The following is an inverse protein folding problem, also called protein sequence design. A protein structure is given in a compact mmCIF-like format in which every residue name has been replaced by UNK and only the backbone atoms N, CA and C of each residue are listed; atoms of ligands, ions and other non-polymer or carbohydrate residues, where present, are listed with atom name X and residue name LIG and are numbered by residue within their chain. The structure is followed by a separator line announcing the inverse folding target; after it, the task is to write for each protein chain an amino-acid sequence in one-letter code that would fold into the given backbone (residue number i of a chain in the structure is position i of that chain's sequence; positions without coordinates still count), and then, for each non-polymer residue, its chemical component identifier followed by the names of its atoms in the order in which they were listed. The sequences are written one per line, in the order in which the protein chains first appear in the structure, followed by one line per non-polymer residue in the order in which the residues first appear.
data_IF_614378829692
#
_entry.id   IF_614378829692
#
_cell.length_a   1.000
_cell.length_b   1.000
_cell.length_c   1.000
_cell.angle_alpha   90.00
_cell.angle_beta   90.00
_cell.angle_gamma   90.00
#
_symmetry.space_group_name_H-M   'P 1'
#
loop_
_entity.id
_entity.type
_entity.pdbx_description
1 polymer ?
#
# COMPACT_ATOMS: atom_id res chain seq x y z
N UNK A 1 -16.83 8.93 11.95
CA UNK A 1 -15.74 8.25 11.50
C UNK A 1 -15.81 7.10 10.40
N UNK A 2 -15.61 7.45 9.10
CA UNK A 2 -15.38 6.09 8.23
C UNK A 2 -14.85 5.07 8.36
N UNK A 3 -15.41 3.58 8.38
CA UNK A 3 -14.71 2.25 8.76
C UNK A 3 -14.20 1.83 7.47
N UNK A 4 -14.63 2.14 6.23
CA UNK A 4 -13.97 1.45 4.84
C UNK A 4 -13.84 2.71 4.08
N UNK A 5 -12.49 2.69 3.09
CA UNK A 5 -11.75 3.24 2.12
C UNK A 5 -12.50 2.48 0.68
N UNK A 6 -12.97 3.53 -0.46
CA UNK A 6 -13.26 3.33 -1.62
C UNK A 6 -11.66 3.26 -2.69
N UNK A 7 -12.00 2.69 -3.59
CA UNK A 7 -10.41 3.27 -4.65
C UNK A 7 -10.93 4.06 -4.68
N UNK A 8 -11.79 4.99 -4.97
CA UNK A 8 -11.63 6.47 -5.21
C UNK A 8 -10.90 7.47 -4.27
N UNK A 9 -11.59 7.33 -2.97
CA UNK A 9 -10.74 7.30 -1.58
C UNK A 9 -9.20 7.44 -1.37
N UNK A 10 -9.69 6.26 -1.96
CA UNK A 10 -7.37 5.87 -1.98
C UNK A 10 -6.85 6.51 -3.26
N UNK A 11 -7.16 6.66 -4.14
CA UNK A 11 -6.60 7.12 -4.80
C UNK A 11 -6.49 8.84 -4.80
N UNK A 12 -7.22 9.51 -4.35
CA UNK A 12 -7.91 11.14 -3.94
C UNK A 12 -6.49 11.03 -2.80
N UNK A 13 -7.07 10.17 -1.48
CA UNK A 13 -5.64 10.36 -0.69
C UNK A 13 -4.12 10.42 -1.27
N UNK A 14 -3.91 9.31 -2.25
CA UNK A 14 -2.75 9.23 -2.75
C UNK A 14 -2.16 10.55 -3.80
N UNK A 15 -2.71 11.32 -4.38
CA UNK A 15 -2.77 12.29 -4.86
C UNK A 15 -2.83 13.38 -4.27
N UNK A 16 -3.79 13.65 -3.27
CA UNK A 16 -3.60 14.37 -2.46
C UNK A 16 -1.91 14.84 -1.38
N UNK A 17 -1.52 13.20 -1.08
CA UNK A 17 -0.07 13.13 -0.48
C UNK A 17 0.40 13.53 -1.16
N UNK A 18 0.73 13.10 -2.61
CA UNK A 18 1.78 13.21 -3.26
C UNK A 18 1.88 15.14 -3.58
N UNK A 19 0.90 15.20 -3.88
CA UNK A 19 0.96 17.04 -3.84
C UNK A 19 1.73 17.88 -3.10
N UNK A 20 0.99 17.46 -1.73
CA UNK A 20 1.76 17.82 -0.42
C UNK A 20 3.06 17.62 -0.02
N UNK A 21 4.26 16.35 -0.30
CA UNK A 21 4.67 15.82 -0.39
C UNK A 21 5.73 16.68 -1.13
N UNK A 22 5.51 16.70 -2.37
CA UNK A 22 6.35 17.82 -3.41
C UNK A 22 6.31 19.25 -3.28
N UNK A 23 5.10 19.54 -2.73
CA UNK A 23 5.55 21.13 -2.12
C UNK A 23 6.52 21.05 -0.79
N UNK A 24 6.86 20.32 -0.28
CA UNK A 24 7.38 20.32 0.81
C UNK A 24 8.89 19.61 0.30
N UNK A 25 8.99 19.68 -0.81
CA UNK A 25 10.15 18.73 -1.52
C UNK A 25 10.55 17.49 -1.24
N UNK A 26 9.68 16.59 -0.63
CA UNK A 26 9.73 15.38 -0.43
C UNK A 26 9.81 14.47 -1.51
N UNK A 27 10.52 13.57 -1.86
CA UNK A 27 10.16 12.43 -2.53
C UNK A 27 9.66 11.12 -1.59
N UNK A 28 8.55 11.06 -2.27
CA UNK A 28 8.09 9.20 -1.57
C UNK A 28 7.90 8.39 -2.63
N UNK A 29 8.26 7.22 -1.95
CA UNK A 29 8.27 5.85 -2.99
C UNK A 29 7.91 4.81 -1.57
N UNK A 30 6.31 4.21 -1.99
CA UNK A 30 6.05 3.35 -1.20
C UNK A 30 5.74 1.90 -2.15
N UNK A 31 6.21 0.89 -1.10
CA UNK A 31 5.37 -0.10 -2.02
C UNK A 31 4.16 -0.49 -1.30
N UNK A 32 3.26 -0.59 -1.72
CA UNK A 32 1.78 -1.06 -1.38
C UNK A 32 1.72 -2.45 -1.42
N UNK A 33 1.02 -3.01 0.11
CA UNK A 33 1.28 -4.82 0.10
C UNK A 33 -0.20 -4.83 0.45
N UNK A 34 -0.54 -6.27 0.62
CA UNK A 34 -1.90 -6.66 1.52
C UNK A 34 -3.21 -6.36 0.49
N UNK A 35 -4.25 -6.21 1.25
CA UNK A 35 -5.58 -6.42 0.88
C UNK A 35 -5.35 -5.23 -0.69
N UNK A 36 -5.23 -3.82 -0.54
CA UNK A 36 -5.34 -3.24 -1.30
C UNK A 36 -4.70 -3.65 -2.71
N UNK A 37 -3.11 -3.98 -2.63
CA UNK A 37 -2.76 -4.48 -3.74
C UNK A 37 -3.65 -5.65 -4.71
N UNK A 38 -4.05 -6.24 -3.78
CA UNK A 38 -4.47 -7.53 -4.59
C UNK A 38 -5.80 -7.15 -5.06
N UNK A 39 -6.77 -6.10 -4.89
CA UNK A 39 -8.13 -5.58 -4.41
C UNK A 39 -7.67 -4.68 -6.10
N UNK A 40 -6.82 -3.89 -6.31
CA UNK A 40 -6.26 -3.14 -7.55
C UNK A 40 -5.83 -3.81 -8.31
N UNK A 41 -5.08 -4.73 -8.16
CA UNK A 41 -3.90 -6.00 -9.17
C UNK A 41 -5.05 -6.62 -9.79
N UNK A 42 -6.35 -7.53 -9.30
CA UNK A 42 -7.32 -7.75 -10.17
C UNK A 42 -8.43 -7.46 -10.44
N UNK A 43 -8.54 -5.95 -10.11
CA UNK A 43 -9.42 -4.84 -11.06
C UNK A 43 -10.85 -5.39 -10.07
N UNK A 44 -10.82 -6.09 -9.11
CA UNK A 44 -12.38 -6.03 -8.70
C UNK A 44 -12.93 -5.08 -7.70
N UNK A 45 -11.66 -3.65 -7.48
CA UNK A 45 -12.37 -2.74 -7.02
C UNK A 45 -13.83 -1.84 -7.05
N UNK A 46 -13.91 -1.29 -8.63
CA UNK A 46 -15.13 -1.65 -9.48
C UNK A 46 -16.57 -1.93 -9.02
N UNK A 47 -16.35 -3.37 -9.00
CA UNK A 47 -17.35 -4.14 -8.28
C UNK A 47 -17.93 -3.98 -6.49
N UNK A 48 -17.16 -3.42 -6.08
CA UNK A 48 -16.74 -3.36 -4.59
C UNK A 48 -17.64 -1.84 -4.07
N UNK A 49 -18.62 -1.96 -4.25
CA UNK A 49 -19.76 -1.14 -3.64
C UNK A 49 -19.55 -0.24 -2.16
N UNK A 50 -19.21 -1.08 -1.44
CA UNK A 50 -19.68 -1.11 0.14
C UNK A 50 -17.86 0.00 0.61
N UNK A 51 -16.58 -0.05 0.33
CA UNK A 51 -15.57 -0.08 0.52
C UNK A 51 -14.55 -1.04 0.23
N UNK A 52 -13.29 -1.05 0.13
CA UNK A 52 -12.35 -1.88 -0.10
C UNK A 52 -12.05 -2.97 1.23
N UNK A 53 -11.41 -1.31 2.08
CA UNK A 53 -10.38 -1.72 3.07
C UNK A 53 -10.54 -0.92 3.97
N UNK A 54 -9.79 -1.20 5.32
CA UNK A 54 -9.89 -0.39 6.35
C UNK A 54 -8.83 0.85 6.34
N UNK A 55 -7.78 0.23 5.88
CA UNK A 55 -6.17 0.87 5.46
C UNK A 55 -5.64 0.41 4.38
N UNK A 56 -4.63 0.83 4.26
CA UNK A 56 -3.33 0.58 3.20
C UNK A 56 -2.07 0.38 3.94
N UNK A 57 -1.83 -0.95 3.83
CA UNK A 57 -0.29 -1.30 4.19
C UNK A 57 0.52 -0.90 3.13
N UNK A 58 1.53 -0.17 3.30
CA UNK A 58 2.73 0.23 2.93
C UNK A 58 4.05 0.00 3.41
N UNK A 59 5.34 -0.14 2.47
CA UNK A 59 6.49 -0.55 3.14
C UNK A 59 6.77 1.08 2.40
N UNK A 60 7.71 2.21 3.54
CA UNK A 60 8.11 3.34 2.93
C UNK A 60 9.33 3.36 2.55
N UNK A 61 9.42 3.39 1.58
CA UNK A 61 11.12 3.07 0.91
C UNK A 61 11.80 4.26 0.85
N UNK A 62 10.85 5.17 0.52
CA UNK A 62 11.53 6.88 0.80
C UNK A 62 10.80 7.93 0.92
N UNK A 63 10.58 8.90 2.02
CA UNK A 63 12.02 9.15 2.53
C UNK A 63 12.15 8.15 3.79
N UNK A 64 13.43 8.42 4.33
CA UNK A 64 13.55 7.88 5.43
C UNK A 64 14.42 8.81 6.71
N UNK A 65 14.13 8.31 7.89
CA UNK A 65 15.18 9.17 8.94
C UNK A 65 13.81 10.15 9.07
N UNK A 66 14.73 11.35 9.32
CA UNK A 66 13.97 12.71 9.99
C UNK A 66 12.98 13.06 8.89
N UNK A 67 12.97 12.68 7.86
CA UNK A 67 11.92 13.26 6.49
C UNK A 67 11.11 11.90 6.53
N UNK A 68 11.21 10.63 7.11
CA UNK A 68 10.03 9.87 7.54
C UNK A 68 8.60 10.30 8.32
N UNK A 69 9.18 11.10 9.30
CA UNK A 69 8.48 12.21 10.46
C UNK A 69 7.49 13.05 9.62
N UNK A 70 8.35 13.57 8.89
CA UNK A 70 7.49 14.66 7.95
C UNK A 70 6.56 14.01 7.24
N UNK A 71 6.95 13.16 6.60
CA UNK A 71 5.77 11.73 5.80
C UNK A 71 4.55 11.53 6.59
N UNK A 72 4.79 10.99 7.71
CA UNK A 72 3.97 10.81 8.79
C UNK A 72 3.09 11.91 9.01
N UNK A 73 3.18 13.25 9.27
CA UNK A 73 2.67 13.84 9.63
C UNK A 73 2.28 14.58 8.37
N UNK A 74 2.34 14.57 7.46
CA UNK A 74 1.33 14.88 5.83
C UNK A 74 -0.03 14.01 6.09
N UNK A 75 0.56 12.65 5.91
CA UNK A 75 -0.45 10.85 5.98
C UNK A 75 -1.08 11.61 7.26
N UNK A 76 -1.27 11.95 8.45
CA UNK A 76 -2.33 12.76 9.14
C UNK A 76 -3.23 14.11 8.69
N UNK A 77 -2.36 14.98 8.24
CA UNK A 77 -3.21 15.81 7.42
C UNK A 77 -4.24 15.20 6.54
N UNK A 78 -3.62 14.09 5.65
CA UNK A 78 -4.34 13.80 4.68
C UNK A 78 -5.56 13.14 5.15
N UNK A 79 -5.62 12.08 6.44
CA UNK A 79 -6.53 11.79 7.22
C UNK A 79 -7.55 12.63 7.54
N UNK A 80 -6.98 13.40 8.56
CA UNK A 80 -7.59 14.68 8.75
C UNK A 80 -8.64 15.10 7.85
N UNK A 81 -8.10 15.74 6.63
CA UNK A 81 -9.00 16.53 6.15
C UNK A 81 -9.98 15.76 4.72
N UNK A 82 -9.97 14.28 4.83
CA UNK A 82 -10.77 14.15 4.03
C UNK A 82 -11.44 12.56 4.91
N UNK A 83 -10.75 12.82 5.35
CA UNK A 83 -12.00 12.07 6.92
C UNK A 83 -11.95 10.78 6.87
N UNK A 84 -10.59 10.25 6.57
CA UNK A 84 -10.35 8.62 6.88
C UNK A 84 -10.34 8.02 7.78
N UNK A 85 -10.62 6.49 7.69
CA UNK A 85 -10.31 5.87 8.93
C UNK A 85 -8.47 6.07 9.48
N UNK A 86 -8.94 6.18 10.85
CA UNK A 86 -7.43 5.77 11.72
C UNK A 86 -6.61 5.32 11.05
N UNK A 87 -4.97 5.52 10.67
CA UNK A 87 -4.09 4.75 10.52
C UNK A 87 -4.24 4.54 9.01
N UNK A 88 -5.03 4.92 7.92
CA UNK A 88 -5.17 4.71 6.49
C UNK A 88 -4.59 4.34 5.63
N UNK A 89 -3.01 4.71 6.02
CA UNK A 89 -1.84 4.45 5.47
C UNK A 89 -0.83 4.33 6.43
N UNK A 90 -0.38 2.93 6.82
CA UNK A 90 0.62 2.50 7.78
C UNK A 90 1.63 1.45 7.50
N UNK A 91 2.65 1.22 8.26
CA UNK A 91 3.83 0.55 7.76
C UNK A 91 3.50 -0.88 9.00
N UNK A 92 2.56 -1.60 9.71
CA UNK A 92 2.33 -2.31 10.37
C UNK A 92 2.67 -3.50 9.44
N UNK A 93 2.73 -4.12 8.25
CA UNK A 93 3.05 -5.16 7.83
C UNK A 93 4.18 -5.04 6.99
N UNK A 94 5.49 -4.18 6.85
CA UNK A 94 6.12 -3.79 6.76
C UNK A 94 7.80 -4.74 7.64
N UNK A 95 7.15 -5.13 8.81
CA UNK A 95 7.86 -6.16 9.52
C UNK A 95 7.81 -7.72 8.92
N UNK A 96 6.81 -7.81 8.01
CA UNK A 96 6.74 -9.07 7.59
C UNK A 96 7.61 -8.92 6.38
N UNK A 97 7.82 -8.22 5.21
CA UNK A 97 8.62 -7.67 4.40
C UNK A 97 10.30 -7.98 4.65
N UNK A 98 10.70 -9.29 4.42
CA UNK A 98 12.22 -9.79 4.74
C UNK A 98 12.65 -9.11 3.21
N UNK A 99 14.34 -8.67 3.32
CA UNK A 99 15.00 -7.98 2.15
C UNK A 99 14.19 -9.07 1.21
N UNK A 100 14.51 -8.14 -0.26
CA UNK A 100 14.00 -8.76 -1.47
C UNK A 100 15.05 -9.94 -1.82
N UNK A 101 14.72 -11.05 -1.88
CA UNK A 101 15.66 -11.84 -2.15
C UNK A 101 15.97 -12.49 -3.62
N UNK A 102 16.98 -12.28 -4.03
CA UNK A 102 17.76 -12.28 -5.47
C UNK A 102 17.84 -13.81 -5.83
N UNK A 103 17.33 -14.78 -4.42
CA UNK A 103 17.34 -16.17 -4.79
C UNK A 103 16.55 -17.13 -5.04
N UNK A 104 16.49 -18.32 -5.57
CA UNK A 104 15.43 -18.87 -6.38
C UNK A 104 14.07 -19.18 -5.02
N UNK A 105 12.98 -19.30 -5.78
CA UNK A 105 11.74 -18.99 -5.19
C UNK A 105 11.59 -20.40 -3.59
N UNK A 106 11.52 -19.84 -2.82
CA UNK A 106 12.22 -21.04 -2.07
C UNK A 106 10.94 -21.60 -0.66
N UNK A 107 9.48 -20.86 -0.70
CA UNK A 107 8.42 -20.87 -0.73
C UNK A 107 7.43 -21.68 -1.12
N UNK A 108 7.08 -22.35 -0.57
CA UNK A 108 5.79 -23.47 -1.12
C UNK A 108 4.60 -23.38 -0.35
N UNK A 109 3.69 -22.89 -0.61
CA UNK A 109 2.73 -22.78 0.51
C UNK A 109 1.53 -24.48 0.31
N UNK A 110 1.21 -24.76 1.61
CA UNK A 110 0.62 -26.21 1.13
C UNK A 110 -1.00 -26.25 0.82
N UNK A 111 -1.00 -26.42 0.27
CA UNK A 111 -2.28 -27.19 -0.30
C UNK A 111 -3.07 -26.32 -1.78
N UNK A 112 -1.81 -25.69 -2.46
CA UNK A 112 -1.69 -25.60 -3.84
C UNK A 112 -1.60 -26.40 -4.89
N UNK A 113 -2.39 -27.38 -5.59
CA UNK A 113 -1.97 -28.46 -7.00
C UNK A 113 -1.07 -27.77 -7.88
N UNK A 114 0.05 -28.51 -7.98
CA UNK A 114 1.27 -27.91 -8.97
C UNK A 114 0.12 -27.80 -10.54
N UNK A 115 0.07 -26.76 -10.76
CA UNK A 115 0.00 -26.53 -12.04
C UNK A 115 0.72 -26.13 -13.12
N UNK A 116 1.68 -27.19 -14.09
CA UNK A 116 2.37 -27.04 -14.67
C UNK A 116 2.60 -25.54 -15.47
N UNK A 117 1.50 -24.91 -15.68
CA UNK A 117 1.08 -23.47 -16.98
C UNK A 117 1.38 -22.18 -16.02
N UNK A 118 1.79 -21.58 -15.15
CA UNK A 118 2.13 -20.44 -14.32
C UNK A 118 3.32 -20.45 -13.93
N UNK A 119 4.53 -20.59 -14.45
CA UNK A 119 5.88 -20.03 -14.09
C UNK A 119 5.80 -18.57 -13.90
N UNK A 120 5.39 -17.96 -12.80
CA UNK A 120 5.31 -16.74 -12.18
C UNK A 120 6.60 -15.86 -12.11
N UNK A 121 7.12 -15.70 -13.47
CA UNK A 121 8.51 -15.33 -13.76
C UNK A 121 8.78 -13.85 -13.18
N UNK A 122 8.98 -13.38 -12.15
CA UNK A 122 9.10 -11.75 -11.59
C UNK A 122 10.10 -11.32 -12.52
N UNK A 123 10.16 -10.69 -13.19
CA UNK A 123 10.92 -9.80 -14.18
C UNK A 123 11.65 -8.94 -12.84
N UNK A 124 13.29 -9.09 -13.82
CA UNK A 124 14.66 -8.55 -12.72
C UNK A 124 14.13 -6.86 -12.48
#
# INVERSE_FOLDING_TARGET
MKSLLSKDEVITAFALLGQRAQREGLSVELFIIGGVAVIFGHQVAEELRGGLTHDVDAVFVQPTGIQLSKLRALIGQVEAELNLPKGWLNDSAAKFVTRRSDGPLHLSVAGHPRSPRHDLHCWA
#
